data_IF_773773624227
#
_entry.id   IF_773773624227
#
_cell.length_a   1.000
_cell.length_b   1.000
_cell.length_c   1.000
_cell.angle_alpha   90.00
_cell.angle_beta   90.00
_cell.angle_gamma   90.00
#
_symmetry.space_group_name_H-M   'P 1'
#
loop_
_entity.id
_entity.type
_entity.pdbx_description
1 polymer ?
#
# COMPACT_ATOMS: atom_id res chain seq x y z
N UNK A 1 -14.99 15.56 17.40
CA UNK A 1 -14.45 15.04 16.73
C UNK A 1 -14.31 16.26 15.13
N UNK A 2 -13.34 16.81 15.11
CA UNK A 2 -13.47 17.13 14.12
C UNK A 2 -13.70 16.71 12.47
N UNK A 3 -14.91 16.62 11.54
CA UNK A 3 -15.30 15.50 10.31
C UNK A 3 -13.54 15.42 9.49
N UNK A 4 -12.70 16.81 9.36
CA UNK A 4 -11.42 16.57 9.00
C UNK A 4 -10.58 15.56 9.34
N UNK A 5 -10.71 15.17 10.94
CA UNK A 5 -9.65 14.97 11.64
C UNK A 5 -9.83 12.91 11.31
N UNK A 6 -11.38 12.62 11.55
CA UNK A 6 -11.93 11.90 11.14
C UNK A 6 -11.62 11.15 9.73
N UNK A 7 -11.35 11.94 8.61
CA UNK A 7 -10.94 11.63 7.16
C UNK A 7 -9.25 11.48 7.46
N UNK A 8 -8.31 11.77 8.10
CA UNK A 8 -7.36 11.94 8.70
C UNK A 8 -6.66 10.45 9.15
N UNK A 9 -7.64 10.05 9.78
CA UNK A 9 -7.30 8.38 10.51
C UNK A 9 -8.52 7.45 9.94
N UNK A 10 -7.59 6.94 8.74
CA UNK A 10 -8.63 5.95 7.73
C UNK A 10 -7.51 5.40 7.29
N UNK A 11 -7.33 4.53 5.98
CA UNK A 11 -6.89 4.70 4.79
C UNK A 11 -5.64 5.14 4.46
N UNK A 12 -5.76 6.18 4.34
CA UNK A 12 -5.26 7.37 3.97
C UNK A 12 -4.00 7.63 4.82
N UNK A 13 -4.21 7.48 6.26
CA UNK A 13 -3.15 8.21 6.88
C UNK A 13 -2.36 6.67 6.73
N UNK A 14 -2.91 5.74 7.25
CA UNK A 14 -1.84 4.03 6.70
C UNK A 14 -0.90 3.80 5.01
N UNK A 15 -1.96 4.27 4.10
CA UNK A 15 -0.94 4.14 3.23
C UNK A 15 0.06 5.81 3.21
N UNK A 16 -0.43 6.34 3.94
CA UNK A 16 0.95 7.96 3.61
C UNK A 16 2.21 6.94 4.79
N UNK A 17 1.51 6.13 5.84
CA UNK A 17 2.65 5.81 6.92
C UNK A 17 3.57 4.44 5.65
N UNK A 18 2.80 3.59 4.89
CA UNK A 18 3.15 2.79 3.96
C UNK A 18 4.37 3.61 2.94
N UNK A 19 4.09 4.88 2.60
CA UNK A 19 4.61 5.24 1.45
C UNK A 19 6.32 6.06 2.46
N UNK A 20 5.97 6.13 3.82
CA UNK A 20 6.88 7.04 4.11
C UNK A 20 7.78 5.66 4.49
N UNK A 21 7.70 4.58 4.74
CA UNK A 21 8.43 3.59 5.02
C UNK A 21 8.87 2.94 3.62
N UNK A 22 8.05 3.19 2.83
CA UNK A 22 8.86 3.16 1.34
C UNK A 22 10.27 4.24 1.16
N UNK A 23 10.32 4.97 1.19
CA UNK A 23 11.10 6.49 1.57
C UNK A 23 12.08 6.17 2.11
N UNK A 24 12.06 5.70 3.55
CA UNK A 24 12.89 5.04 4.39
C UNK A 24 13.63 4.10 4.01
N UNK A 25 13.03 2.77 3.32
CA UNK A 25 13.92 2.06 2.84
C UNK A 25 14.53 1.99 1.69
N UNK A 26 14.18 3.29 0.69
CA UNK A 26 14.77 3.56 -0.77
C UNK A 26 16.35 5.04 0.31
N UNK A 27 15.96 5.39 0.99
CA UNK A 27 17.71 6.11 1.88
C UNK A 27 18.34 4.99 2.52
N UNK A 28 17.71 4.04 3.00
CA UNK A 28 18.31 3.15 3.62
C UNK A 28 19.50 2.11 2.61
N UNK A 29 19.22 2.04 1.23
CA UNK A 29 19.78 1.73 0.56
C UNK A 29 21.26 2.20 -0.23
N UNK A 30 21.16 3.17 0.80
CA UNK A 30 22.61 4.00 -0.06
C UNK A 30 23.61 4.18 1.09
N UNK A 31 24.69 3.87 1.24
CA UNK A 31 24.93 2.62 0.17
C UNK A 31 24.42 1.41 -0.59
N UNK A 32 24.20 0.72 -1.32
CA UNK A 32 23.44 -0.38 -1.66
C UNK A 32 23.76 -1.54 -0.77
N UNK A 33 22.54 -2.12 -0.21
CA UNK A 33 22.54 -3.60 0.87
C UNK A 33 22.12 -4.30 0.34
N UNK A 34 22.46 -5.54 0.05
CA UNK A 34 22.15 -7.15 -0.63
C UNK A 34 20.75 -7.19 0.15
N UNK A 35 20.34 -6.98 1.41
CA UNK A 35 19.51 -6.94 2.61
C UNK A 35 18.28 -6.49 2.25
N UNK A 36 18.72 -4.49 1.65
CA UNK A 36 17.65 -4.07 1.06
C UNK A 36 17.01 -4.12 -0.35
N UNK A 37 18.16 -4.40 -1.02
CA UNK A 37 17.58 -4.84 -2.67
C UNK A 37 16.60 -5.94 -2.31
N UNK A 38 16.94 -7.26 -1.74
CA UNK A 38 16.00 -8.20 -1.83
C UNK A 38 14.40 -8.20 -1.05
N UNK A 39 14.68 -6.93 -0.35
CA UNK A 39 12.85 -6.28 0.35
C UNK A 39 12.42 -5.63 -0.89
N UNK A 40 13.32 -4.82 -1.32
CA UNK A 40 12.66 -3.77 -3.21
C UNK A 40 12.56 -4.72 -4.38
N UNK A 41 12.71 -5.74 -4.10
CA UNK A 41 12.80 -6.67 -5.06
C UNK A 41 11.26 -8.06 -5.20
N UNK A 42 11.05 -8.13 -3.59
CA UNK A 42 10.05 -8.63 -3.15
C UNK A 42 8.58 -7.47 -2.47
N UNK A 43 9.06 -5.99 -3.34
CA UNK A 43 8.25 -4.68 -2.68
C UNK A 43 6.72 -5.08 -3.06
N UNK A 44 6.53 -5.92 -4.19
CA UNK A 44 5.05 -6.28 -4.66
C UNK A 44 4.24 -6.68 -3.68
N UNK A 45 5.16 -8.05 -3.19
CA UNK A 45 4.29 -8.71 -2.00
C UNK A 45 3.94 -8.24 -0.85
N UNK A 46 5.15 -6.82 -0.17
CA UNK A 46 4.62 -6.00 0.76
C UNK A 46 3.28 -5.56 0.65
N UNK A 47 3.49 -4.94 -1.08
CA UNK A 47 1.99 -3.37 -1.03
C UNK A 47 0.89 -4.40 -1.13
N UNK A 48 0.81 -5.65 -1.26
CA UNK A 48 -0.44 -6.66 -1.73
C UNK A 48 -0.66 -6.87 0.05
N UNK A 49 0.39 -7.00 0.74
CA UNK A 49 0.48 -7.36 1.99
C UNK A 49 -0.38 -6.11 2.74
N UNK A 50 0.13 -4.89 2.72
CA UNK A 50 -0.31 -3.59 2.79
C UNK A 50 -2.15 -3.57 2.66
N UNK A 51 -2.32 -3.86 0.94
CA UNK A 51 -3.57 -3.89 0.63
C UNK A 51 -4.43 -4.77 1.45
N UNK A 52 -4.68 -5.91 1.95
CA UNK A 52 -4.85 -6.56 2.73
C UNK A 52 -5.20 -6.09 4.19
N UNK A 53 -3.95 -5.68 4.96
CA UNK A 53 -4.13 -5.27 6.49
C UNK A 53 -5.10 -3.91 6.07
N UNK A 54 -4.98 -2.86 5.22
CA UNK A 54 -6.11 -1.94 4.80
C UNK A 54 -7.71 -2.15 4.87
N UNK A 55 -7.98 -3.74 4.55
CA UNK A 55 -9.23 -3.60 5.64
C UNK A 55 -9.61 -3.99 6.79
N UNK A 56 -8.58 -4.66 7.15
CA UNK A 56 -8.75 -4.18 8.84
C UNK A 56 -9.27 -3.36 9.86
N UNK A 57 -8.89 -2.19 9.05
CA UNK A 57 -9.68 -0.78 9.09
C UNK A 57 -11.68 -1.25 9.40
N UNK A 58 -12.26 -2.23 8.60
CA UNK A 58 -13.17 -2.28 8.50
C UNK A 58 -13.68 -2.56 10.23
N UNK A 59 -12.79 -3.28 11.01
CA UNK A 59 -13.17 -3.80 12.09
C UNK A 59 -12.80 -2.86 13.25
N UNK A 60 -12.51 -1.52 13.01
CA UNK A 60 -11.56 -0.73 13.86
C UNK A 60 -13.22 -0.02 14.20
N UNK A 61 -13.61 0.12 15.63
CA UNK A 61 -14.49 1.33 16.17
C UNK A 61 -13.94 2.34 15.79
N UNK A 62 -15.08 3.32 15.41
CA UNK A 62 -14.77 4.77 15.22
C UNK A 62 -14.47 4.92 13.80
N UNK A 63 -14.49 4.41 12.98
CA UNK A 63 -14.17 4.29 11.48
C UNK A 63 -15.72 4.41 11.32
N UNK A 64 -15.78 5.50 10.42
CA UNK A 64 -17.30 5.75 9.52
C UNK A 64 -16.82 4.77 8.25
N UNK A 65 -17.78 4.39 8.23
CA UNK A 65 -18.37 2.65 7.55
C UNK A 65 -18.86 3.65 5.73
N UNK A 66 -19.38 3.82 5.69
CA UNK A 66 -20.23 5.09 4.80
C UNK A 66 -18.68 5.45 3.93
N UNK A 67 -18.81 5.17 2.86
CA UNK A 67 -17.85 5.29 1.88
C UNK A 67 -16.32 4.38 1.83
N UNK A 68 -15.84 3.99 2.99
CA UNK A 68 -14.53 3.64 3.31
C UNK A 68 -14.33 2.63 2.39
N UNK A 69 -15.06 1.90 1.60
CA UNK A 69 -14.59 0.61 0.64
C UNK A 69 -13.99 1.85 -0.31
N UNK A 70 -14.68 3.12 -1.23
CA UNK A 70 -14.23 4.03 -2.06
C UNK A 70 -12.78 4.51 -1.59
N UNK A 71 -12.75 4.74 -0.17
CA UNK A 71 -11.77 5.55 0.70
C UNK A 71 -10.49 4.35 0.26
N UNK A 72 -10.83 3.38 0.78
CA UNK A 72 -9.50 2.17 0.67
C UNK A 72 -9.07 1.95 -0.60
N UNK A 73 -10.16 1.78 -1.88
CA UNK A 73 -9.29 1.77 -2.92
C UNK A 73 -8.44 2.70 -3.51
N UNK A 74 -8.62 3.89 -3.33
CA UNK A 74 -8.60 5.61 -4.10
C UNK A 74 -6.71 5.50 -3.00
N UNK A 75 -6.98 5.69 -1.47
CA UNK A 75 -5.53 5.43 -0.53
C UNK A 75 -4.77 4.46 -1.28
N UNK A 76 -5.38 2.85 -1.41
CA UNK A 76 -4.20 2.34 -1.71
C UNK A 76 -3.37 1.95 -3.00
N UNK A 77 -4.63 2.49 -4.16
CA UNK A 77 -3.97 2.55 -5.42
C UNK A 77 -3.19 3.83 -5.79
N UNK A 78 -2.95 5.37 -4.94
CA UNK A 78 -2.75 6.04 -4.80
C UNK A 78 -1.34 6.03 -4.27
N UNK A 79 -1.63 5.19 -3.02
CA UNK A 79 0.25 5.23 -2.05
C UNK A 79 0.45 3.98 -2.60
N UNK A 80 0.33 2.74 -2.66
CA UNK A 80 1.16 1.82 -3.84
C UNK A 80 2.00 2.60 -5.07
N UNK A 81 1.03 3.25 -5.50
CA UNK A 81 1.74 3.93 -7.07
C UNK A 81 3.03 4.92 -6.29
N UNK A 82 2.77 5.91 -4.85
CA UNK A 82 4.19 6.49 -4.58
C UNK A 82 5.08 5.43 -3.87
N UNK A 83 4.53 4.58 -3.18
CA UNK A 83 5.32 3.43 -2.26
C UNK A 83 6.33 2.73 -3.33
N UNK A 84 6.15 1.78 -4.38
CA UNK A 84 6.37 1.50 -5.61
C UNK A 84 7.27 2.19 -6.03
N UNK A 85 6.65 4.05 -7.09
CA UNK A 85 8.14 4.53 -7.56
C UNK A 85 9.16 4.32 -6.30
N UNK A 86 9.01 4.95 -5.53
CA UNK A 86 10.35 5.68 -4.24
C UNK A 86 10.57 4.67 -4.07
N UNK A 87 10.27 3.54 -3.84
CA UNK A 87 11.62 2.31 -3.17
C UNK A 87 12.37 1.47 -4.02
N UNK A 88 11.34 1.70 -5.54
CA UNK A 88 12.19 1.02 -6.84
C UNK A 88 13.19 1.87 -7.62
N UNK A 89 12.37 3.24 -7.41
CA UNK A 89 13.79 4.11 -8.15
C UNK A 89 14.76 3.87 -6.89
N UNK A 90 15.08 3.34 -5.81
CA UNK A 90 16.45 3.09 -5.23
C UNK A 90 17.03 1.44 -5.62
N UNK A 91 16.46 0.80 -6.15
CA UNK A 91 17.44 -0.39 -6.79
C UNK A 91 19.09 -0.05 -7.36
N UNK A 92 19.31 -0.43 -6.82
CA UNK A 92 20.86 -0.37 -7.67
C UNK A 92 20.34 -0.57 -9.17
N UNK A 93 20.27 -1.97 -9.88
CA UNK A 93 20.49 -1.89 -10.78
C UNK A 93 19.00 -1.91 -11.37
N UNK A 94 18.80 -0.64 -12.50
CA UNK A 94 17.68 -0.24 -13.10
C UNK A 94 17.31 -1.17 -14.21
N UNK A 95 16.71 -2.79 -14.03
CA UNK A 95 16.86 -3.35 -15.32
C UNK A 95 15.06 -3.17 -15.54
N UNK A 96 14.57 -4.35 -16.64
CA UNK A 96 13.35 -4.46 -16.62
C UNK A 96 12.33 -5.46 -15.60
N UNK A 97 13.39 -5.92 -14.60
CA UNK A 97 12.76 -7.18 -13.80
C UNK A 97 12.07 -5.91 -12.76
N UNK A 98 12.62 -4.71 -12.34
CA UNK A 98 11.66 -3.68 -11.51
C UNK A 98 10.92 -3.14 -11.89
N UNK A 99 11.14 -3.10 -13.46
CA UNK A 99 9.62 -2.44 -14.06
C UNK A 99 8.45 -3.35 -13.97
N UNK A 100 9.05 -4.48 -13.94
CA UNK A 100 8.04 -5.98 -14.15
C UNK A 100 7.59 -5.44 -12.16
N UNK A 101 8.36 -5.33 -11.38
CA UNK A 101 7.89 -5.95 -10.08
C UNK A 101 6.56 -4.51 -9.45
N UNK A 102 6.88 -3.17 -10.32
CA UNK A 102 6.07 -2.23 -10.03
C UNK A 102 4.92 -2.56 -10.81
N UNK A 103 4.96 -3.16 -12.17
CA UNK A 103 3.89 -3.54 -12.55
C UNK A 103 2.90 -5.02 -11.38
N UNK A 104 3.68 -5.79 -10.99
CA UNK A 104 2.63 -6.87 -10.59
C UNK A 104 2.43 -6.20 -9.20
N UNK A 105 3.12 -5.44 -8.73
CA UNK A 105 2.45 -4.97 -7.35
C UNK A 105 1.20 -4.28 -7.61
N UNK A 106 1.12 -3.51 -8.65
CA UNK A 106 -0.29 -2.75 -8.75
C UNK A 106 -0.91 -3.82 -9.27
N UNK A 107 -1.00 -5.03 -9.97
CA UNK A 107 -1.67 -5.96 -10.11
C UNK A 107 -2.09 -6.55 -9.49
N UNK A 108 -1.44 -7.21 -8.01
CA UNK A 108 -1.37 -8.02 -7.05
C UNK A 108 -2.56 -7.18 -5.88
N UNK A 109 -2.34 -5.94 -5.81
CA UNK A 109 -2.86 -4.73 -5.05
C UNK A 109 -4.59 -5.10 -5.72
N UNK A 110 -4.46 -4.68 -6.80
CA UNK A 110 -6.14 -4.20 -7.83
C UNK A 110 -6.69 -5.53 -7.43
N UNK A 111 -6.16 -6.61 -7.43
CA UNK A 111 -6.72 -8.60 -7.23
C UNK A 111 -7.42 -8.38 -5.37
N UNK A 112 -6.17 -7.85 -4.67
CA UNK A 112 -6.54 -8.02 -3.34
C UNK A 112 -7.88 -6.87 -2.88
N UNK A 113 -7.42 -5.89 -3.59
CA UNK A 113 -8.87 -5.16 -3.23
C UNK A 113 -10.20 -5.35 -3.56
N UNK A 114 -10.22 -5.75 -5.05
CA UNK A 114 -11.45 -6.96 -5.46
C UNK A 114 -12.37 -7.51 -4.38
N UNK A 115 -10.78 -8.77 -4.22
CA UNK A 115 -11.42 -9.81 -3.85
C UNK A 115 -11.73 -9.05 -1.84
N UNK A 116 -10.89 -7.99 -1.79
CA UNK A 116 -11.79 -7.97 -0.44
C UNK A 116 -12.93 -7.00 -0.05
N UNK A 117 -13.39 -6.85 -1.06
CA UNK A 117 -14.20 -5.68 -1.06
C UNK A 117 -15.49 -6.75 -0.83
N UNK A 118 -15.49 -7.71 -2.35
CA UNK A 118 -16.27 -9.27 -2.00
C UNK A 118 -16.74 -9.19 -0.53
N UNK A 119 -15.70 -9.98 -0.57
CA UNK A 119 -15.39 -10.68 1.29
C UNK A 119 -15.94 -9.30 2.44
N UNK A 120 -15.86 -8.64 2.04
CA UNK A 120 -16.54 -6.89 3.23
C UNK A 120 -18.02 -6.98 2.55
N UNK A 121 -18.27 -6.94 1.11
CA UNK A 121 -19.58 -6.89 1.30
C UNK A 121 -20.57 -8.05 1.26
N UNK A 122 -20.14 -9.28 1.51
CA UNK A 122 -20.71 -10.32 1.17
C UNK A 122 -21.11 -10.58 2.83
N UNK A 123 -20.04 -10.28 3.57
CA UNK A 123 -19.74 -11.23 4.89
C UNK A 123 -20.07 -9.91 6.32
N UNK A 124 -20.35 -8.64 5.82
CA UNK A 124 -19.96 -7.78 6.51
C UNK A 124 -20.65 -6.26 6.61
N UNK A 125 -21.38 -6.05 5.40
CA UNK A 125 -22.22 -4.92 4.56
C UNK A 125 -23.72 -5.31 4.33
#
# INVERSE_FOLDING_TARGET
MPRFVQLLIGPELFWVLVVCAALLLAQANVPPSKSVEDIIENLHLWISLAGILTFSLWFVPGINRDWLLLRIWIAAIVGAHFALDKALSAHSEQSPGIGTVYIAGLLFLFFVLLVGSVVVKVFYA
#
